data_IF_496572648601
#
_entry.id   IF_496572648601
#
_cell.length_a   1.000
_cell.length_b   1.000
_cell.length_c   1.000
_cell.angle_alpha   90.00
_cell.angle_beta   90.00
_cell.angle_gamma   90.00
#
_symmetry.space_group_name_H-M   'P 1'
#
loop_
_entity.id
_entity.type
_entity.pdbx_description
1 polymer ?
#
# COMPACT_ATOMS: atom_id res chain seq x y z
N UNK A 1 -7.63 17.77 -18.98
CA UNK A 1 -6.93 16.59 -18.65
C UNK A 1 -5.38 16.65 -19.21
N UNK A 2 -4.60 16.68 -18.40
CA UNK A 2 -3.18 16.64 -19.16
C UNK A 2 -2.89 16.37 -20.31
N UNK A 3 -2.29 16.63 -21.23
CA UNK A 3 -2.18 16.12 -22.44
C UNK A 3 -1.39 15.15 -22.64
N UNK A 4 -0.69 14.96 -21.94
CA UNK A 4 0.15 13.19 -21.78
C UNK A 4 -0.82 12.22 -21.06
N UNK A 5 -2.08 11.91 -21.31
CA UNK A 5 -2.54 10.51 -21.12
C UNK A 5 -3.74 10.89 -22.56
N UNK A 6 -3.52 9.13 -22.72
CA UNK A 6 -4.69 8.72 -24.38
C UNK A 6 -6.08 8.37 -23.93
N UNK A 7 -6.36 8.15 -22.83
CA UNK A 7 -7.47 7.82 -21.71
C UNK A 7 -8.07 8.22 -20.43
N UNK A 8 -8.94 8.22 -20.24
CA UNK A 8 -9.56 7.99 -18.65
C UNK A 8 -8.89 7.10 -17.86
N UNK A 9 -9.35 5.50 -18.83
CA UNK A 9 -8.14 4.38 -18.04
C UNK A 9 -6.77 4.61 -17.77
N UNK A 10 -5.94 5.40 -18.32
CA UNK A 10 -4.70 5.55 -18.59
C UNK A 10 -4.18 6.18 -17.55
N UNK A 11 -4.70 7.56 -17.49
CA UNK A 11 -4.89 8.08 -16.20
C UNK A 11 -5.45 7.43 -15.24
N UNK A 12 -6.14 6.77 -14.60
CA UNK A 12 -5.97 5.75 -13.64
C UNK A 12 -5.60 5.03 -12.88
N UNK A 13 -4.89 4.38 -14.00
CA UNK A 13 -3.70 3.52 -13.82
C UNK A 13 -2.27 4.02 -13.56
N UNK A 14 -2.07 5.60 -13.82
CA UNK A 14 -1.49 6.12 -13.88
C UNK A 14 -1.47 6.54 -12.22
N UNK A 15 -2.41 7.17 -11.64
CA UNK A 15 -3.03 7.50 -10.05
C UNK A 15 -2.85 6.13 -9.15
N UNK A 16 -3.05 5.22 -9.87
CA UNK A 16 -2.81 3.83 -8.90
C UNK A 16 -1.05 4.27 -8.67
N UNK A 17 -0.20 4.18 -9.48
CA UNK A 17 1.13 3.71 -9.87
C UNK A 17 1.94 5.09 -8.92
N UNK A 18 1.38 6.02 -8.61
CA UNK A 18 1.83 7.01 -8.44
C UNK A 18 1.50 6.81 -6.36
N UNK A 19 0.34 6.44 -6.14
CA UNK A 19 0.32 6.05 -4.78
C UNK A 19 0.85 5.40 -4.41
N UNK A 20 1.22 4.03 -5.29
CA UNK A 20 2.20 3.09 -4.95
C UNK A 20 3.48 3.59 -4.95
N UNK A 21 4.00 4.17 -5.51
CA UNK A 21 5.34 5.23 -5.66
C UNK A 21 5.69 5.91 -4.40
N UNK A 22 4.42 6.53 -4.21
CA UNK A 22 4.74 7.65 -2.85
C UNK A 22 5.14 6.50 -1.77
N UNK A 23 4.49 5.18 -1.28
CA UNK A 23 4.76 4.56 -0.15
C UNK A 23 6.11 3.94 -0.38
N UNK A 24 6.57 3.52 -1.49
CA UNK A 24 8.19 3.09 -1.92
C UNK A 24 8.86 3.99 -1.57
N UNK A 25 8.48 5.68 -1.82
CA UNK A 25 9.26 6.46 -1.68
C UNK A 25 9.64 7.05 -0.09
N UNK A 26 8.45 6.74 0.76
CA UNK A 26 7.41 6.78 2.46
C UNK A 26 9.45 5.96 2.96
N UNK A 27 9.20 5.06 2.25
CA UNK A 27 9.92 3.61 2.75
C UNK A 27 11.64 4.03 2.64
N UNK A 28 11.71 4.22 1.47
CA UNK A 28 13.07 4.54 1.61
C UNK A 28 12.96 6.20 2.24
N UNK A 29 12.89 6.72 2.37
CA UNK A 29 12.64 7.79 3.28
C UNK A 29 13.01 7.79 4.52
N UNK A 30 12.25 6.82 5.25
CA UNK A 30 12.44 5.85 6.48
C UNK A 30 13.97 5.24 6.63
N UNK A 31 14.32 4.73 5.48
CA UNK A 31 15.39 4.08 5.57
C UNK A 31 16.55 4.83 6.01
N UNK A 32 16.45 5.80 4.73
CA UNK A 32 17.68 6.86 5.20
C UNK A 32 18.05 7.40 6.33
N UNK A 33 16.82 7.67 7.46
CA UNK A 33 17.18 8.32 8.60
C UNK A 33 17.19 7.40 9.54
N UNK A 34 17.25 5.97 9.25
CA UNK A 34 17.95 4.93 9.99
C UNK A 34 19.31 5.07 10.47
N UNK A 35 19.57 4.75 11.36
CA UNK A 35 21.22 4.28 11.83
C UNK A 35 21.48 3.13 11.60
N UNK A 36 21.89 2.87 10.41
CA UNK A 36 22.38 1.37 10.52
C UNK A 36 24.17 0.95 9.88
N UNK A 37 24.70 0.29 10.95
CA UNK A 37 25.81 -0.29 10.32
C UNK A 37 26.33 -0.73 9.09
N UNK A 38 27.22 -1.28 8.22
CA UNK A 38 27.55 -1.65 7.22
C UNK A 38 26.62 -2.83 6.46
N UNK A 39 27.28 -3.79 7.56
CA UNK A 39 26.07 -4.89 7.19
C UNK A 39 24.61 -4.79 6.74
N UNK A 40 23.87 -4.11 7.69
CA UNK A 40 22.62 -3.90 8.00
C UNK A 40 22.05 -2.92 6.30
N UNK A 41 23.04 -1.83 6.03
CA UNK A 41 22.99 -1.46 5.10
C UNK A 41 22.76 -1.93 3.86
N UNK A 42 23.64 -2.85 3.49
CA UNK A 42 23.84 -3.89 2.48
C UNK A 42 22.68 -4.73 2.63
N UNK A 43 22.05 -5.56 3.36
CA UNK A 43 20.85 -6.46 3.52
C UNK A 43 19.53 -5.11 3.51
N UNK A 44 19.72 -4.32 3.17
CA UNK A 44 18.34 -3.17 3.12
C UNK A 44 18.67 -3.02 1.65
N UNK A 45 19.66 -2.61 1.05
CA UNK A 45 19.82 -2.81 -0.42
C UNK A 45 19.24 -3.55 -0.68
N UNK A 46 19.35 -4.71 -0.42
CA UNK A 46 18.86 -6.40 -1.48
C UNK A 46 18.17 -6.39 -1.09
N UNK A 47 17.00 -5.98 -0.05
CA UNK A 47 15.09 -5.28 0.18
C UNK A 47 14.89 -4.89 -1.06
N UNK A 48 15.68 -3.28 -0.86
CA UNK A 48 15.10 -2.39 -1.70
C UNK A 48 15.12 -2.87 -3.32
N UNK A 49 16.35 -3.47 -3.41
CA UNK A 49 16.20 -3.90 -4.89
C UNK A 49 15.11 -5.18 -5.29
N UNK A 50 15.27 -6.20 -4.27
CA UNK A 50 14.08 -6.84 -4.62
C UNK A 50 12.35 -6.15 -4.60
N UNK A 51 12.01 -5.73 -4.00
CA UNK A 51 10.89 -4.47 -4.30
C UNK A 51 10.71 -3.63 -5.05
N UNK A 52 11.88 -3.12 -5.30
CA UNK A 52 12.06 -2.40 -7.09
C UNK A 52 11.63 -3.28 -8.25
N UNK A 53 12.18 -4.84 -8.23
CA UNK A 53 11.90 -5.23 -8.94
C UNK A 53 10.14 -5.87 -8.72
N UNK A 54 9.87 -7.02 -7.91
CA UNK A 54 8.41 -7.11 -7.59
C UNK A 54 7.62 -6.25 -7.98
N UNK A 55 7.67 -4.84 -7.75
CA UNK A 55 6.82 -3.67 -8.12
C UNK A 55 6.76 -3.27 -10.04
N UNK A 56 7.98 -3.23 -10.22
CA UNK A 56 8.30 -3.48 -11.88
C UNK A 56 7.10 -4.41 -12.60
N UNK A 57 7.65 -6.30 -12.16
CA UNK A 57 7.00 -6.99 -11.96
C UNK A 57 5.22 -6.83 -12.04
N UNK A 58 4.55 -6.35 -11.06
CA UNK A 58 3.57 -5.99 -11.03
C UNK A 58 3.09 -4.53 -11.75
N UNK A 59 3.56 -4.25 -12.62
CA UNK A 59 3.65 -2.98 -12.80
C UNK A 59 3.04 -1.52 -12.26
N UNK A 60 3.74 -1.82 -10.53
CA UNK A 60 3.54 -0.57 -9.97
C UNK A 60 1.93 -0.73 -9.39
N UNK A 61 1.48 -1.80 -9.56
CA UNK A 61 0.09 -2.28 -8.89
C UNK A 61 -0.83 -1.34 -9.68
N UNK A 62 -1.06 -0.84 -10.85
CA UNK A 62 -1.77 -0.41 -11.95
C UNK A 62 -3.29 -0.44 -12.09
N UNK A 63 -3.02 -1.70 -12.20
CA UNK A 63 -4.43 -2.95 -12.38
C UNK A 63 -5.38 -2.09 -10.86
N UNK A 64 -4.97 -1.62 -9.63
CA UNK A 64 -5.83 -0.58 -8.41
C UNK A 64 -6.96 -0.48 -8.86
N UNK A 65 -6.75 0.65 -9.55
CA UNK A 65 -8.10 1.42 -10.24
C UNK A 65 -8.47 1.28 -11.45
N UNK A 66 -7.56 0.11 -12.45
CA UNK A 66 -8.21 -0.50 -13.88
C UNK A 66 -9.53 -0.70 -13.80
N UNK A 67 -10.74 -0.07 -14.50
CA UNK A 67 -11.53 -0.67 -14.49
C UNK A 67 -11.70 -1.73 -15.96
N UNK A 68 -10.90 -1.61 -16.66
CA UNK A 68 -10.85 -2.34 -17.53
C UNK A 68 -9.90 -3.74 -17.74
N UNK A 69 -9.00 -3.79 -16.64
CA UNK A 69 -8.07 -5.05 -16.38
C UNK A 69 -8.36 -5.36 -15.03
N UNK A 70 -9.55 -5.90 -14.15
CA UNK A 70 -9.88 -6.19 -13.52
C UNK A 70 -9.47 -7.56 -12.79
N UNK A 71 -8.97 -7.17 -11.93
CA UNK A 71 -8.13 -8.33 -11.06
C UNK A 71 -8.90 -8.59 -9.11
N UNK A 72 -8.49 -9.91 -8.89
CA UNK A 72 -9.17 -10.21 -7.67
C UNK A 72 -9.01 -8.96 -6.52
N UNK A 73 -8.18 -8.35 -6.78
CA UNK A 73 -8.31 -6.86 -5.71
C UNK A 73 -8.22 -5.26 -6.55
N UNK A 74 -9.19 -5.22 -7.22
CA UNK A 74 -9.20 -4.23 -8.24
C UNK A 74 -10.57 -3.01 -7.39
N UNK A 75 -10.38 -1.79 -7.45
CA UNK A 75 -10.84 -1.24 -6.15
C UNK A 75 -12.19 -0.27 -6.68
N UNK A 76 -11.92 -0.52 -8.11
CA UNK A 76 -13.54 -0.13 -9.03
C UNK A 76 -14.07 -1.58 -9.74
N UNK A 77 -15.80 -1.35 -9.52
CA UNK A 77 -16.31 -2.61 -10.91
C UNK A 77 -15.44 -2.15 -12.18
N UNK A 78 -16.55 -2.81 -12.79
CA UNK A 78 -16.24 -2.57 -14.64
C UNK A 78 -16.91 -1.06 -15.15
N UNK A 79 -17.84 -1.22 -14.30
CA UNK A 79 -18.85 0.69 -14.56
C UNK A 79 -17.62 1.86 -14.07
N UNK A 80 -16.69 1.40 -13.04
CA UNK A 80 -15.87 2.54 -12.75
C UNK A 80 -16.25 3.12 -11.32
N UNK A 81 -16.65 2.46 -10.86
CA UNK A 81 -17.41 2.85 -9.66
C UNK A 81 -16.14 2.40 -8.26
N UNK A 82 -16.12 3.28 -7.18
CA UNK A 82 -15.15 2.93 -6.55
C UNK A 82 -16.23 2.96 -4.93
N UNK A 83 -16.18 2.25 -4.42
CA UNK A 83 -16.39 2.54 -2.61
C UNK A 83 -15.82 2.87 -2.01
N UNK A 84 -16.34 3.39 -0.90
CA UNK A 84 -15.30 3.95 0.42
C UNK A 84 -15.55 2.34 1.04
N UNK A 85 -14.18 1.64 1.45
CA UNK A 85 -14.53 0.68 2.74
C UNK A 85 -14.28 1.32 4.09
N UNK A 86 -15.11 2.37 4.06
CA UNK A 86 -14.95 2.69 5.91
C UNK A 86 -13.59 2.80 6.61
N UNK A 87 -13.74 2.98 7.51
CA UNK A 87 -12.54 3.33 8.86
C UNK A 87 -12.30 1.70 8.73
N UNK A 88 -11.13 1.10 9.51
CA UNK A 88 -9.92 0.43 9.91
C UNK A 88 -11.37 -1.02 10.63
N UNK A 89 -11.79 0.15 11.66
CA UNK A 89 -12.41 -0.40 12.78
C UNK A 89 -14.27 -0.83 12.27
N UNK A 90 -14.14 -0.60 11.12
CA UNK A 90 -15.88 -0.96 10.39
C UNK A 90 -15.41 -2.30 9.30
N UNK A 91 -16.53 -2.79 8.96
CA UNK A 91 -16.55 -3.32 7.98
C UNK A 91 -16.53 -2.83 6.47
N UNK A 92 -17.98 -1.99 6.63
CA UNK A 92 -17.98 -0.95 5.52
C UNK A 92 -18.13 0.81 5.89
N UNK A 93 -18.15 1.67 4.99
CA UNK A 93 -18.69 2.97 5.31
C UNK A 93 -20.21 3.08 5.59
N UNK A 94 -20.20 3.54 6.83
CA UNK A 94 -21.59 3.76 6.85
C UNK A 94 -22.41 4.57 6.09
N UNK A 95 -21.58 5.99 5.68
CA UNK A 95 -22.12 6.95 4.49
C UNK A 95 -22.26 6.45 2.84
N UNK A 96 -21.74 5.37 3.28
CA UNK A 96 -21.67 4.36 1.32
C UNK A 96 -21.23 5.41 0.60
N UNK A 97 -20.04 6.10 0.88
CA UNK A 97 -19.61 7.08 0.15
C UNK A 97 -19.43 6.48 -1.64
N UNK A 98 -19.48 7.05 -2.52
CA UNK A 98 -19.14 6.39 -4.03
C UNK A 98 -18.59 7.51 -4.70
N UNK A 99 -18.03 7.13 -5.73
CA UNK A 99 -17.26 8.07 -6.59
C UNK A 99 -16.98 7.09 -7.85
N UNK A 100 -17.14 7.85 -8.80
CA UNK A 100 -17.17 7.78 -10.76
C UNK A 100 -15.71 8.44 -11.34
N UNK A 101 -14.62 8.77 -10.65
CA UNK A 101 -13.36 9.32 -11.43
C UNK A 101 -13.50 8.97 -13.07
N UNK A 102 -14.23 7.89 -13.41
CA UNK A 102 -14.27 7.82 -15.14
C UNK A 102 -15.33 8.70 -15.51
N UNK A 103 -16.41 9.46 -14.76
CA UNK A 103 -17.26 9.81 -15.64
C UNK A 103 -17.01 11.32 -15.98
N UNK A 104 -16.24 12.04 -15.49
CA UNK A 104 -16.18 13.54 -15.01
C UNK A 104 -14.94 13.82 -15.49
N UNK A 105 -14.16 15.57 -15.15
CA UNK A 105 -13.00 15.64 -14.65
C UNK A 105 -12.95 16.22 -13.22
N UNK A 106 -13.81 16.72 -12.78
CA UNK A 106 -14.62 17.59 -11.79
C UNK A 106 -14.58 15.93 -10.73
N UNK A 107 -14.77 14.61 -10.89
CA UNK A 107 -14.70 13.13 -10.32
C UNK A 107 -13.40 12.84 -10.08
N UNK A 108 -12.70 12.92 -11.15
CA UNK A 108 -11.18 12.59 -10.80
C UNK A 108 -10.89 13.54 -9.67
N UNK A 109 -10.79 14.99 -9.92
CA UNK A 109 -10.16 15.85 -9.30
C UNK A 109 -10.86 15.49 -7.58
N UNK A 110 -12.03 15.39 -7.42
CA UNK A 110 -12.67 14.54 -6.08
C UNK A 110 -12.00 13.67 -5.69
N UNK A 111 -12.08 12.61 -6.58
CA UNK A 111 -11.12 11.13 -6.40
C UNK A 111 -9.59 11.30 -6.01
N UNK A 112 -9.03 12.91 -6.49
CA UNK A 112 -7.64 12.85 -6.14
C UNK A 112 -7.47 13.17 -4.04
N UNK A 113 -8.79 13.53 -3.19
CA UNK A 113 -9.03 13.52 -1.87
C UNK A 113 -9.07 12.09 -1.42
N UNK A 114 -9.62 11.14 -2.32
CA UNK A 114 -10.11 9.74 -1.73
C UNK A 114 -8.40 9.29 -1.11
N UNK A 115 -7.83 8.41 -0.50
CA UNK A 115 -6.74 7.72 0.27
C UNK A 115 -6.93 6.52 -0.08
N UNK A 116 -5.90 5.81 -0.03
CA UNK A 116 -5.42 4.63 0.08
C UNK A 116 -4.66 3.96 1.13
N UNK A 117 -5.49 4.15 2.42
CA UNK A 117 -4.89 3.99 3.91
C UNK A 117 -4.39 2.36 4.34
N UNK A 118 -3.36 2.62 5.01
CA UNK A 118 -2.68 0.77 5.39
C UNK A 118 -3.92 0.99 6.64
N UNK A 119 -4.31 -0.43 6.72
CA UNK A 119 -5.06 -0.39 8.38
C UNK A 119 -4.20 -0.69 9.16
N UNK A 120 -2.69 -1.14 9.35
CA UNK A 120 -1.38 -1.42 9.90
C UNK A 120 -0.88 -0.32 9.40
N UNK A 121 -0.58 0.72 10.10
CA UNK A 121 -0.51 2.07 9.90
C UNK A 121 1.10 1.90 9.84
N UNK A 122 1.50 2.72 8.48
CA UNK A 122 3.24 2.27 7.81
C UNK A 122 4.15 3.13 8.63
N UNK A 123 3.70 4.63 8.94
CA UNK A 123 5.39 5.20 9.84
C UNK A 123 5.18 5.27 11.19
N UNK A 124 4.17 4.98 11.91
CA UNK A 124 4.05 4.20 13.15
C UNK A 124 4.78 2.98 13.79
N UNK A 125 4.55 2.11 13.09
CA UNK A 125 4.87 0.65 12.15
C UNK A 125 5.13 -0.31 11.81
N UNK A 126 4.71 -0.24 10.47
CA UNK A 126 5.51 -1.31 8.91
C UNK A 126 6.74 -0.88 9.28
N UNK A 127 7.25 0.27 9.04
CA UNK A 127 8.55 0.90 9.13
C UNK A 127 9.41 0.68 10.02
N UNK A 128 9.68 1.43 11.17
CA UNK A 128 9.78 0.98 12.07
C UNK A 128 10.20 -0.20 12.68
N UNK A 129 9.09 -0.78 13.10
CA UNK A 129 9.26 -2.31 12.65
C UNK A 129 10.36 -3.47 11.94
N UNK A 130 10.14 -3.14 10.50
CA UNK A 130 11.13 -3.52 9.30
C UNK A 130 12.67 -3.21 10.15
N UNK A 131 12.49 -1.68 10.13
CA UNK A 131 13.99 -1.43 10.93
C UNK A 131 14.52 -2.11 12.26
N UNK A 132 14.05 -2.37 13.15
CA UNK A 132 14.02 -3.26 13.79
C UNK A 132 14.35 -4.28 13.83
N UNK A 133 13.77 -5.31 12.95
CA UNK A 133 14.43 -6.40 12.54
C UNK A 133 15.69 -6.39 12.05
N UNK A 134 15.95 -5.51 11.30
CA UNK A 134 17.16 -5.14 10.52
C UNK A 134 17.97 -5.41 11.60
N UNK A 135 18.07 -4.32 12.21
CA UNK A 135 19.12 -3.75 13.10
C UNK A 135 18.91 -4.86 14.22
N UNK A 136 18.39 -6.03 14.18
CA UNK A 136 18.61 -6.76 15.68
C UNK A 136 19.44 -8.26 14.74
N UNK A 137 20.12 -7.97 13.56
CA UNK A 137 21.06 -9.16 13.00
C UNK A 137 20.31 -10.37 12.49
N UNK A 138 18.79 -10.11 12.52
CA UNK A 138 18.14 -11.94 12.35
C UNK A 138 17.85 -11.55 10.60
N UNK A 139 19.02 -11.32 10.09
CA UNK A 139 18.92 -10.86 8.89
C UNK A 139 18.65 -12.08 7.29
N UNK A 140 18.83 -13.42 7.59
CA UNK A 140 18.52 -14.19 7.18
C UNK A 140 17.37 -14.49 7.24
N UNK A 141 16.17 -14.17 8.17
CA UNK A 141 14.27 -14.13 8.80
C UNK A 141 13.98 -12.77 8.30
N UNK A 142 14.22 -12.34 7.64
CA UNK A 142 13.16 -10.88 7.69
C UNK A 142 12.66 -10.82 6.48
N UNK A 143 11.10 -10.94 6.62
CA UNK A 143 10.56 -11.78 5.53
C UNK A 143 10.09 -10.35 5.19
N UNK A 144 11.09 -9.63 3.98
CA UNK A 144 10.61 -9.17 3.10
C UNK A 144 9.50 -9.01 2.44
N UNK A 145 8.93 -9.83 1.92
CA UNK A 145 7.55 -10.09 1.38
C UNK A 145 6.62 -9.59 2.46
N UNK A 146 6.44 -10.13 3.04
CA UNK A 146 5.68 -9.25 4.04
C UNK A 146 5.49 -8.49 4.78
N UNK A 147 6.38 -7.83 4.93
CA UNK A 147 6.51 -5.58 4.62
C UNK A 147 6.04 -5.49 2.87
N UNK A 148 6.44 -6.06 2.62
CA UNK A 148 5.74 -5.85 0.91
C UNK A 148 4.26 -5.88 0.99
N UNK A 149 3.72 -6.54 1.38
CA UNK A 149 2.51 -7.26 1.43
C UNK A 149 1.62 -5.82 2.25
N UNK A 150 2.11 -5.30 3.61
CA UNK A 150 1.99 -4.90 4.29
C UNK A 150 1.53 -3.26 3.60
N UNK A 151 2.86 -2.76 2.54
CA UNK A 151 3.12 -1.80 2.51
C UNK A 151 2.44 -1.40 1.01
N UNK A 152 2.27 -2.54 0.30
CA UNK A 152 1.75 -2.34 -1.12
C UNK A 152 0.65 -2.94 -1.22
N UNK A 153 0.09 -4.28 -1.19
CA UNK A 153 -0.84 -5.30 -1.65
C UNK A 153 -1.92 -4.95 -0.85
N UNK A 154 -3.37 -5.44 -1.07
CA UNK A 154 -4.45 -5.36 -0.76
C UNK A 154 -4.81 -5.64 1.14
N UNK A 155 -4.08 -6.29 1.10
CA UNK A 155 -3.99 -7.08 2.22
C UNK A 155 -3.77 -5.89 3.44
N UNK A 156 -3.62 -5.03 3.28
CA UNK A 156 -2.97 -3.84 4.67
C UNK A 156 -4.16 -3.05 3.99
N UNK A 157 -4.30 -2.38 2.65
CA UNK A 157 -4.89 -1.15 2.25
C UNK A 157 -6.49 -1.16 2.17
N UNK A 158 -7.28 -0.10 1.87
CA UNK A 158 -8.17 -0.03 2.03
C UNK A 158 -8.68 1.69 1.41
N UNK A 159 -9.56 1.77 0.59
CA UNK A 159 -9.99 3.10 -0.11
C UNK A 159 -11.35 3.68 0.68
N UNK A 160 -10.16 4.97 0.84
CA UNK A 160 -11.03 5.85 2.00
C UNK A 160 -11.71 6.56 1.44
N UNK A 161 -12.73 7.42 1.83
CA UNK A 161 -13.15 8.70 1.57
C UNK A 161 -12.44 9.67 2.17
N UNK A 162 -12.24 10.66 1.83
CA UNK A 162 -11.86 12.04 2.89
C UNK A 162 -12.35 12.08 4.39
N UNK A 163 -13.48 12.20 4.06
CA UNK A 163 -14.47 11.85 5.30
C UNK A 163 -14.49 11.23 6.66
N UNK A 164 -13.66 9.75 5.88
CA UNK A 164 -13.81 8.76 6.48
C UNK A 164 -12.57 8.19 6.97
N UNK A 165 -11.28 8.85 6.70
CA UNK A 165 -9.83 9.00 6.81
C UNK A 165 -9.87 8.98 8.27
N UNK A 166 -10.01 8.62 9.01
CA UNK A 166 -9.41 8.46 10.64
C UNK A 166 -7.98 8.12 11.11
N UNK A 167 -7.24 9.50 11.03
CA UNK A 167 -5.62 8.82 11.72
C UNK A 167 -5.22 8.34 12.71
N UNK A 168 -6.37 8.63 13.70
CA UNK A 168 -6.48 7.67 14.89
C UNK A 168 -6.73 6.44 15.16
N UNK A 169 -6.87 5.87 13.96
CA UNK A 169 -7.67 4.93 13.99
C UNK A 169 -6.88 2.93 13.28
N UNK A 170 -5.89 3.34 13.61
CA UNK A 170 -5.42 2.14 12.80
C UNK A 170 -4.31 1.40 14.04
N UNK A 171 -3.80 0.05 12.83
CA UNK A 171 -3.43 -1.28 14.11
C UNK A 171 -2.38 -0.61 14.11
N UNK A 172 -1.60 -1.25 15.33
CA UNK A 172 -0.09 -1.59 15.47
C UNK A 172 0.09 -2.56 15.81
N UNK A 173 1.00 -3.03 14.81
CA UNK A 173 1.68 -4.33 15.00
C UNK A 173 2.25 -4.67 16.07
N UNK A 174 2.09 -6.04 16.91
CA UNK A 174 2.83 -6.38 18.08
C UNK A 174 3.70 -7.63 17.48
N UNK A 175 5.27 -7.12 18.07
CA UNK A 175 5.92 -8.08 17.98
C UNK A 175 5.97 -9.82 18.32
N UNK A 176 4.99 -9.81 19.16
CA UNK A 176 3.95 -10.95 19.24
C UNK A 176 3.13 -11.59 18.29
N UNK A 177 2.81 -10.64 17.43
CA UNK A 177 1.67 -11.13 16.43
C UNK A 177 2.80 -11.73 14.87
N UNK A 178 3.88 -11.14 14.95
CA UNK A 178 5.24 -11.59 14.00
C UNK A 178 5.28 -13.07 14.38
N UNK A 179 5.36 -13.86 15.22
CA UNK A 179 5.69 -14.66 15.97
C UNK A 179 4.44 -15.77 15.25
N UNK A 180 3.41 -15.15 15.49
CA UNK A 180 1.70 -16.07 15.47
C UNK A 180 1.49 -16.03 14.01
N UNK A 181 1.76 -15.28 13.35
CA UNK A 181 1.57 -14.80 11.31
C UNK A 181 2.99 -15.49 10.75
N UNK A 182 3.37 -16.18 11.66
CA UNK A 182 4.79 -17.54 11.05
C UNK A 182 3.83 -18.61 11.56
N UNK A 183 3.21 -18.51 12.71
CA UNK A 183 2.60 -19.95 12.87
C UNK A 183 1.24 -20.28 11.43
N UNK A 184 0.22 -18.91 11.49
CA UNK A 184 -0.75 -18.98 10.74
C UNK A 184 -0.34 -19.31 8.68
N UNK A 185 0.32 -18.29 8.55
CA UNK A 185 0.56 -18.44 6.60
C UNK A 185 1.79 -19.93 6.48
N UNK A 186 1.84 -20.83 7.40
CA UNK A 186 2.83 -21.79 6.76
C UNK A 186 4.27 -21.85 6.64
N UNK A 187 4.86 -20.68 6.68
CA UNK A 187 6.26 -20.39 6.30
C UNK A 187 7.60 -21.09 7.10
N UNK A 188 7.25 -22.79 7.22
CA UNK A 188 8.42 -23.37 7.61
C UNK A 188 8.36 -24.58 6.51
N UNK A 189 9.08 -24.78 5.84
CA UNK A 189 9.68 -25.96 5.15
C UNK A 189 10.66 -24.96 4.57
#
# INVERSE_FOLDING_TARGET
MERRFASKSKWMEFSAMNRVRSYFREAKDAWSKADFNTPQHEALTEIRLLWERKLKEKEFLKYYFSRINQQEYTFCNKDGWFECEGEYSLDNCPEQHMINPYSSYQERAVFSTWNMDHQIEKARTVLPEMVNLIKSGRDGEVCWDYFFKLLFERENLRLVHIACHDKKSTLVLSLTKINILKIVLGLYS
#
